data_IF_781813202361
#
_entry.id   IF_781813202361
#
_cell.length_a   1.000
_cell.length_b   1.000
_cell.length_c   1.000
_cell.angle_alpha   90.00
_cell.angle_beta   90.00
_cell.angle_gamma   90.00
#
_symmetry.space_group_name_H-M   'P 1'
#
loop_
_entity.id
_entity.type
_entity.pdbx_description
1 polymer ?
#
# COMPACT_ATOMS: atom_id res chain seq x y z
N UNK A 1 26.61 10.52 18.14
CA UNK A 1 25.43 10.34 17.40
C UNK A 1 24.94 8.96 18.32
N UNK A 2 24.23 9.29 19.18
CA UNK A 2 23.69 8.52 19.87
C UNK A 2 22.32 7.28 18.92
N UNK A 3 22.98 5.67 19.22
CA UNK A 3 21.73 5.13 18.56
C UNK A 3 20.20 5.28 18.83
N UNK A 4 19.51 5.42 18.19
CA UNK A 4 18.17 5.77 18.62
C UNK A 4 17.31 4.13 19.12
N UNK A 5 16.60 5.07 20.21
CA UNK A 5 15.69 3.71 21.02
C UNK A 5 14.85 2.91 19.81
N UNK A 6 15.02 1.11 20.16
CA UNK A 6 14.15 0.97 18.87
C UNK A 6 12.60 1.04 18.94
N UNK A 7 12.05 1.69 20.37
CA UNK A 7 10.54 1.86 20.08
C UNK A 7 10.44 3.44 19.11
N UNK A 8 11.48 3.90 19.62
CA UNK A 8 11.21 5.32 18.67
C UNK A 8 11.52 5.29 17.19
N UNK A 9 12.49 3.93 17.02
CA UNK A 9 12.18 3.96 15.40
C UNK A 9 11.34 3.49 14.90
N UNK A 10 10.50 2.13 15.51
CA UNK A 10 9.34 1.65 15.41
C UNK A 10 8.45 2.60 14.81
N UNK A 11 7.88 4.13 16.14
CA UNK A 11 7.07 4.77 15.92
C UNK A 11 7.72 5.40 14.95
N UNK A 12 8.34 5.86 14.88
CA UNK A 12 8.99 7.28 13.51
C UNK A 12 8.18 6.16 12.22
N UNK A 13 8.67 4.51 11.96
CA UNK A 13 8.45 4.05 10.87
C UNK A 13 7.03 4.08 10.40
N UNK A 14 6.18 3.84 11.70
CA UNK A 14 4.61 4.25 11.64
C UNK A 14 4.35 5.41 11.23
N UNK A 15 4.51 6.74 11.96
CA UNK A 15 3.95 7.77 11.62
C UNK A 15 4.10 7.60 9.82
N UNK A 16 5.80 7.78 9.27
CA UNK A 16 5.68 7.97 7.85
C UNK A 16 5.36 6.98 6.91
N UNK A 17 4.47 6.06 7.63
CA UNK A 17 3.65 4.54 6.95
C UNK A 17 2.37 5.33 7.17
N UNK A 18 1.89 6.21 7.74
CA UNK A 18 0.40 7.15 7.90
C UNK A 18 0.66 8.07 6.77
N UNK A 19 1.84 9.27 6.57
CA UNK A 19 1.71 9.83 5.99
C UNK A 19 2.44 10.13 4.44
N UNK A 20 2.90 8.72 4.35
CA UNK A 20 3.52 8.59 2.71
C UNK A 20 2.84 7.36 2.80
N UNK A 21 2.58 7.47 1.17
CA UNK A 21 1.96 6.31 0.24
C UNK A 21 3.11 5.12 0.07
N UNK A 22 4.09 5.50 -0.35
CA UNK A 22 5.55 4.78 -0.81
C UNK A 22 5.92 3.86 0.22
N UNK A 23 5.92 4.42 1.69
CA UNK A 23 6.78 3.55 2.77
C UNK A 23 5.11 2.36 3.23
N UNK A 24 4.57 3.20 2.97
CA UNK A 24 3.14 2.17 2.82
C UNK A 24 2.78 0.85 2.37
N UNK A 25 3.07 1.89 0.86
CA UNK A 25 3.20 0.38 -0.03
C UNK A 25 4.20 -1.22 0.22
N UNK A 26 5.61 -0.58 0.47
CA UNK A 26 6.74 -1.51 1.06
C UNK A 26 6.25 -2.22 2.33
N UNK A 27 5.61 -1.75 3.03
CA UNK A 27 5.15 -2.42 4.19
C UNK A 27 3.89 -3.67 4.19
N UNK A 28 3.02 -3.10 3.42
CA UNK A 28 2.19 -3.66 2.49
C UNK A 28 2.93 -4.88 1.78
N UNK A 29 3.99 -5.17 1.18
CA UNK A 29 4.89 -5.65 0.15
C UNK A 29 5.46 -6.69 1.37
N UNK A 30 6.28 -6.23 2.19
CA UNK A 30 6.77 -6.92 3.40
C UNK A 30 5.79 -8.02 3.68
N UNK A 31 4.75 -7.44 3.84
CA UNK A 31 3.64 -8.40 4.87
C UNK A 31 3.25 -9.90 3.80
N UNK A 32 3.20 -9.33 2.84
CA UNK A 32 2.55 -10.42 1.48
C UNK A 32 3.20 -11.03 0.94
N UNK A 33 4.30 -11.02 1.28
CA UNK A 33 5.99 -11.58 0.72
C UNK A 33 6.85 -11.87 1.25
N UNK A 34 6.02 -12.35 2.68
CA UNK A 34 7.25 -13.46 3.92
C UNK A 34 7.75 -14.35 3.16
N UNK A 35 9.34 -14.53 2.90
CA UNK A 35 10.37 -15.35 2.48
C UNK A 35 11.55 -14.71 1.93
N UNK A 36 12.56 -16.12 2.30
CA UNK A 36 13.85 -15.51 1.85
C UNK A 36 14.47 -14.75 0.50
N UNK A 37 13.23 -15.11 -0.40
CA UNK A 37 13.26 -14.03 -1.79
C UNK A 37 12.78 -13.11 -1.96
N UNK A 38 11.65 -12.54 -1.05
CA UNK A 38 10.89 -11.11 -1.17
C UNK A 38 10.81 -10.07 -0.73
N UNK A 39 12.25 -9.61 -0.86
CA UNK A 39 12.81 -8.47 -0.53
C UNK A 39 12.09 -7.20 -1.20
N UNK A 40 11.36 -5.98 -0.69
CA UNK A 40 11.22 -4.88 -1.57
C UNK A 40 12.07 -4.11 -2.20
N UNK A 41 11.77 -4.06 -3.32
CA UNK A 41 12.87 -3.26 -4.14
C UNK A 41 12.77 -2.21 -4.51
N UNK A 42 12.82 -1.13 -3.76
CA UNK A 42 12.77 0.27 -4.10
C UNK A 42 12.47 1.20 -5.44
N UNK A 43 11.98 0.19 -6.81
CA UNK A 43 11.96 0.79 -8.27
C UNK A 43 11.18 2.07 -8.59
N UNK A 44 11.70 2.76 -9.46
CA UNK A 44 11.75 3.98 -9.81
C UNK A 44 9.78 4.06 -10.21
N UNK A 45 9.35 3.32 -11.13
CA UNK A 45 7.95 3.04 -11.16
C UNK A 45 7.15 2.76 -10.08
N UNK A 46 7.68 2.15 -9.29
CA UNK A 46 6.22 2.37 -8.17
C UNK A 46 6.59 3.52 -7.32
N UNK A 47 7.37 3.93 -7.51
CA UNK A 47 7.59 5.91 -6.33
C UNK A 47 6.79 6.39 -7.31
N UNK A 48 6.82 6.57 -9.08
CA UNK A 48 6.12 7.32 -9.99
C UNK A 48 4.44 7.14 -9.69
N UNK A 49 4.23 5.37 -9.80
CA UNK A 49 2.63 5.28 -9.02
C UNK A 49 2.22 5.94 -7.88
N UNK A 50 3.17 5.59 -6.72
CA UNK A 50 2.78 6.28 -5.93
C UNK A 50 2.28 8.01 -5.85
N UNK A 51 3.59 8.74 -6.52
CA UNK A 51 3.22 10.09 -6.62
C UNK A 51 1.62 9.94 -7.52
N UNK A 52 1.72 9.78 -8.60
CA UNK A 52 0.25 9.82 -9.56
C UNK A 52 -1.15 9.42 -8.58
N UNK A 53 -0.96 8.48 -7.25
CA UNK A 53 -2.11 7.81 -7.06
C UNK A 53 -2.53 9.25 -5.34
N UNK A 54 -1.03 9.42 -4.94
CA UNK A 54 -1.58 11.16 -4.19
C UNK A 54 -2.42 11.93 -4.83
N UNK A 55 -1.74 12.13 -5.95
CA UNK A 55 -2.84 13.61 -6.67
C UNK A 55 -3.86 12.60 -6.81
N UNK A 56 -4.15 11.54 -6.65
CA UNK A 56 -5.74 10.90 -7.02
C UNK A 56 -6.12 11.20 -6.01
N UNK A 57 -5.67 10.97 -4.52
CA UNK A 57 -5.91 11.14 -3.14
C UNK A 57 -6.74 12.61 -2.98
N UNK A 58 -5.74 13.45 -3.02
CA UNK A 58 -5.38 14.85 -2.72
C UNK A 58 -6.20 15.46 -3.85
N UNK A 59 -7.09 15.19 -5.05
CA UNK A 59 -8.08 15.45 -5.81
C UNK A 59 -7.38 16.29 -6.86
N UNK A 60 -6.09 16.60 -6.84
CA UNK A 60 -4.86 17.41 -8.29
C UNK A 60 -6.09 16.57 -9.13
N UNK A 61 -6.18 15.29 -9.25
CA UNK A 61 -5.81 14.47 -10.48
C UNK A 61 -7.34 13.74 -10.25
N UNK A 62 -8.61 13.72 -10.91
CA UNK A 62 -9.57 12.99 -10.79
C UNK A 62 -9.46 11.80 -11.79
N UNK A 63 -8.69 11.90 -12.76
CA UNK A 63 -8.53 10.00 -13.73
C UNK A 63 -7.29 10.15 -13.90
N UNK A 64 -7.11 8.56 -13.10
CA UNK A 64 -5.54 8.49 -13.54
C UNK A 64 -5.59 6.84 -14.50
N UNK A 65 -4.50 7.08 -15.40
CA UNK A 65 -4.52 5.69 -15.91
C UNK A 65 -3.39 5.39 -16.06
N UNK A 66 -2.39 4.18 -15.35
CA UNK A 66 -1.48 3.40 -15.09
C UNK A 66 -1.48 2.14 -16.28
N UNK A 67 -0.14 2.41 -17.24
CA UNK A 67 0.34 1.82 -18.66
C UNK A 67 1.66 1.36 -18.25
N UNK A 68 1.73 0.00 -17.29
CA UNK A 68 3.06 -0.54 -17.01
C UNK A 68 2.81 -1.76 -17.18
N UNK A 69 3.90 -3.04 -17.64
CA UNK A 69 3.91 -4.41 -17.72
C UNK A 69 3.61 -5.07 -16.46
N UNK A 70 3.10 -6.70 -17.26
CA UNK A 70 2.87 -7.08 -15.92
C UNK A 70 4.07 -7.84 -14.80
N UNK A 71 4.00 -8.14 -13.97
CA UNK A 71 4.57 -8.25 -12.83
C UNK A 71 5.11 -6.83 -12.13
N UNK A 72 5.15 -5.78 -12.53
CA UNK A 72 5.63 -4.65 -11.77
C UNK A 72 4.80 -4.19 -10.13
N UNK A 73 4.15 -4.86 -9.84
CA UNK A 73 3.32 -4.90 -8.20
C UNK A 73 2.21 -4.24 -8.59
N UNK A 74 1.71 -3.27 -9.82
CA UNK A 74 0.34 -2.45 -10.10
C UNK A 74 -0.55 -3.04 -9.77
N UNK A 75 -1.05 -4.03 -9.34
CA UNK A 75 -2.09 -4.61 -9.40
C UNK A 75 -2.38 -4.70 -7.29
N UNK A 76 -1.03 -4.82 -6.64
CA UNK A 76 -1.38 -4.86 -5.66
C UNK A 76 -1.35 -3.69 -4.67
N UNK A 77 -0.44 -2.40 -5.45
CA UNK A 77 -0.27 -0.97 -5.38
C UNK A 77 -1.74 -0.42 -5.33
N UNK A 78 -2.27 -1.08 -6.67
CA UNK A 78 -3.79 -0.05 -6.60
C UNK A 78 -4.96 -0.53 -5.93
N UNK A 79 -5.10 -2.28 -5.97
CA UNK A 79 -6.31 -2.59 -5.15
C UNK A 79 -6.37 -3.36 -4.17
N UNK A 80 -5.18 -3.38 -3.36
CA UNK A 80 -4.69 -3.67 -2.23
C UNK A 80 -4.08 -2.45 -1.06
N UNK A 81 -3.33 -1.86 -1.65
CA UNK A 81 -2.65 -0.95 -0.84
C UNK A 81 -3.21 0.60 -0.60
N UNK A 82 -3.28 0.66 -1.79
CA UNK A 82 -4.05 2.35 -2.17
C UNK A 82 -5.74 2.37 -1.46
N UNK A 83 -5.81 1.13 -1.41
CA UNK A 83 -7.38 1.20 -1.08
C UNK A 83 -7.62 0.94 0.54
N UNK A 84 -6.33 0.35 1.29
CA UNK A 84 -6.33 0.21 2.44
C UNK A 84 -5.82 1.23 2.99
N UNK A 85 -4.85 2.31 2.76
CA UNK A 85 -4.72 3.67 2.84
C UNK A 85 -5.34 4.80 2.75
N UNK A 86 -5.98 4.79 1.67
CA UNK A 86 -7.51 5.39 1.62
C UNK A 86 -8.39 5.34 2.96
N UNK A 87 -9.18 3.78 2.89
CA UNK A 87 -9.77 3.18 4.18
C UNK A 87 -9.30 3.51 5.83
N UNK A 88 -7.81 3.60 5.70
CA UNK A 88 -7.44 4.32 7.21
C UNK A 88 -7.45 5.89 7.48
N UNK A 89 -7.21 6.41 6.30
CA UNK A 89 -7.46 8.01 6.32
C UNK A 89 -9.40 8.30 6.68
N UNK A 90 -9.88 7.76 5.41
CA UNK A 90 -11.10 7.95 5.17
C UNK A 90 -12.10 6.56 5.64
N UNK A 91 -12.51 6.25 6.50
CA UNK A 91 -12.71 4.94 6.94
C UNK A 91 -14.39 5.15 6.04
N UNK A 92 -15.12 6.13 5.77
CA UNK A 92 -16.37 6.80 4.86
C UNK A 92 -16.15 6.54 3.39
N UNK A 93 -15.07 6.20 2.84
CA UNK A 93 -14.56 6.25 1.39
C UNK A 93 -15.43 5.10 0.71
N UNK A 94 -15.98 5.40 -0.24
CA UNK A 94 -16.77 4.35 -0.99
C UNK A 94 -16.09 3.95 -1.99
N UNK A 95 -15.66 2.72 -1.86
CA UNK A 95 -14.29 2.21 -3.38
C UNK A 95 -15.27 1.13 -3.89
N UNK A 96 -15.08 1.10 -5.50
CA UNK A 96 -14.96 -0.27 -6.48
C UNK A 96 -13.51 -0.24 -6.91
N UNK A 97 -13.52 -1.80 -6.52
CA UNK A 97 -12.49 -2.64 -7.69
C UNK A 97 -12.37 -3.23 -8.32
N UNK A 98 -12.38 -3.25 -9.30
CA UNK A 98 -12.46 -4.50 -10.72
C UNK A 98 -11.46 -4.43 -11.30
N UNK A 99 -10.83 -6.14 -11.22
CA UNK A 99 -10.24 -6.91 -12.25
C UNK A 99 -10.77 -8.29 -12.46
N UNK A 100 -9.79 -8.61 -13.87
CA UNK A 100 -9.76 -9.81 -14.11
C UNK A 100 -9.30 -11.38 -13.39
N UNK A 101 -8.42 -10.52 -12.90
CA UNK A 101 -7.10 -11.31 -12.06
C UNK A 101 -8.11 -11.39 -10.34
N UNK A 102 -8.80 -10.20 -10.25
CA UNK A 102 -9.56 -10.51 -8.85
C UNK A 102 -10.08 -11.92 -8.17
N UNK A 103 -10.62 -12.74 -9.29
CA UNK A 103 -10.49 -14.36 -8.63
C UNK A 103 -9.62 -14.98 -8.25
N UNK A 104 -8.69 -14.88 -8.59
CA UNK A 104 -7.43 -15.66 -8.03
C UNK A 104 -7.21 -15.19 -6.79
N UNK A 105 -7.12 -13.67 -6.61
CA UNK A 105 -7.19 -12.90 -5.37
C UNK A 105 -8.11 -13.53 -4.17
N UNK A 106 -9.47 -13.44 -4.72
CA UNK A 106 -10.34 -13.90 -4.00
C UNK A 106 -10.21 -14.70 -3.47
N UNK A 107 -9.80 -15.86 -4.13
CA UNK A 107 -9.58 -17.30 -3.31
C UNK A 107 -8.55 -17.01 -2.15
N UNK A 108 -7.99 -16.14 -2.50
CA UNK A 108 -6.54 -15.56 -1.27
C UNK A 108 -7.37 -14.42 -0.76
N UNK A 109 -8.56 -13.83 -1.06
CA UNK A 109 -8.55 -12.47 -0.19
C UNK A 109 -9.20 -12.51 0.99
N UNK A 110 -10.04 -13.46 1.62
CA UNK A 110 -10.45 -13.22 3.00
C UNK A 110 -9.37 -12.96 3.70
N UNK A 111 -8.52 -13.28 3.32
CA UNK A 111 -6.90 -13.07 4.34
C UNK A 111 -6.37 -12.15 3.76
N UNK A 112 -5.67 -11.78 2.69
CA UNK A 112 -4.84 -10.40 2.54
C UNK A 112 -5.79 -8.99 2.47
N UNK A 113 -7.09 -9.25 2.21
CA UNK A 113 -7.49 -7.55 2.47
C UNK A 113 -7.53 -7.44 3.85
N UNK A 114 -8.18 -8.50 4.26
CA UNK A 114 -8.55 -8.29 5.95
C UNK A 114 -7.05 -8.21 6.65
N UNK A 115 -6.02 -8.85 6.32
CA UNK A 115 -4.54 -8.66 7.22
C UNK A 115 -4.27 -6.95 6.62
N UNK A 116 -4.02 -6.86 5.48
CA UNK A 116 -3.95 -5.62 4.93
C UNK A 116 -4.91 -4.13 5.86
N UNK A 117 -5.94 -4.48 5.68
CA UNK A 117 -7.19 -3.37 6.67
C UNK A 117 -6.89 -3.44 7.88
N UNK A 118 -6.25 -4.05 8.88
CA UNK A 118 -5.83 -4.58 10.40
C UNK A 118 -4.62 -3.84 10.31
N UNK A 119 -3.91 -4.10 9.19
CA UNK A 119 -2.43 -3.39 9.61
C UNK A 119 -2.45 -1.80 9.18
N UNK A 120 -3.36 -1.50 7.96
CA UNK A 120 -4.11 -0.31 8.04
C UNK A 120 -4.11 0.51 9.42
N UNK A 121 -5.53 -0.33 9.84
CA UNK A 121 -5.79 0.32 11.10
C UNK A 121 -4.73 0.30 12.26
N UNK A 122 -3.37 -0.59 12.17
CA UNK A 122 -2.61 -0.50 12.87
C UNK A 122 -1.89 0.64 12.97
N UNK A 123 -1.79 1.13 11.83
CA UNK A 123 -0.58 2.03 11.59
C UNK A 123 -1.25 3.41 11.01
N UNK A 124 -2.81 3.52 10.89
CA UNK A 124 -3.20 5.72 10.09
C UNK A 124 -4.00 5.68 11.51
N UNK A 125 -4.76 4.20 12.11
CA UNK A 125 -6.26 4.77 13.43
C UNK A 125 -5.07 5.31 14.78
#
# INVERSE_FOLDING_TARGET
>A
MTVPEPRTVRQAAINLCRDNFFPFVWRVFDTLHHGPNGTFEPAWHVRAMCHALDEVRSGENKRLVINIPPRCLKSVTVAVSYVAFLLGHHPGAKIIVASYGLDLARKHSEGLVRRTLLEAGRVVG
#
